data_IF_283246511099
#
_entry.id   IF_283246511099
#
_cell.length_a   1.000
_cell.length_b   1.000
_cell.length_c   1.000
_cell.angle_alpha   90.00
_cell.angle_beta   90.00
_cell.angle_gamma   90.00
#
_symmetry.space_group_name_H-M   'P 1'
#
loop_
_entity.id
_entity.type
_entity.pdbx_description
1 polymer ?
#
# COMPACT_ATOMS: atom_id res chain seq x y z
N UNK A 1 -1.27 52.36 8.89
CA UNK A 1 -1.75 51.73 7.61
C UNK A 1 -0.82 50.80 8.22
N UNK A 2 -1.40 49.03 8.62
CA UNK A 2 -0.14 47.79 7.88
C UNK A 2 -0.03 47.39 6.82
N UNK A 3 1.10 47.55 6.55
CA UNK A 3 1.94 46.71 5.10
C UNK A 3 1.65 45.48 4.95
N UNK A 4 0.12 44.83 4.31
CA UNK A 4 0.33 43.60 3.92
C UNK A 4 1.42 42.72 3.31
N UNK A 5 1.62 41.71 4.07
CA UNK A 5 2.62 40.82 3.75
C UNK A 5 2.46 40.17 2.13
N UNK A 6 3.55 40.68 1.35
CA UNK A 6 2.80 40.00 -0.12
C UNK A 6 3.67 38.65 0.19
N UNK A 7 2.77 37.60 -0.05
CA UNK A 7 3.14 36.46 0.47
C UNK A 7 3.34 35.91 -1.46
N UNK A 8 4.74 35.87 -1.31
CA UNK A 8 5.42 35.13 -2.54
C UNK A 8 4.74 33.53 -2.89
N UNK A 9 4.68 33.53 -3.96
CA UNK A 9 4.10 32.17 -4.59
C UNK A 9 4.85 31.22 -5.01
N UNK A 10 5.96 31.17 -3.87
CA UNK A 10 7.01 29.81 -3.99
C UNK A 10 6.66 28.89 -3.23
N UNK A 11 5.64 27.97 -3.79
CA UNK A 11 5.42 27.06 -3.38
C UNK A 11 4.68 25.65 -3.65
N UNK A 12 5.55 26.09 -5.36
CA UNK A 12 5.47 24.72 -6.28
C UNK A 12 6.33 23.71 -5.57
N UNK A 13 5.79 23.23 -4.37
CA UNK A 13 6.61 21.82 -4.28
C UNK A 13 6.94 21.20 -5.12
N UNK A 14 7.77 20.81 -5.97
CA UNK A 14 8.78 20.38 -6.50
C UNK A 14 8.54 18.30 -5.88
N UNK A 15 7.32 18.47 -6.83
CA UNK A 15 6.58 16.90 -6.72
C UNK A 15 7.08 15.51 -7.51
N UNK A 16 8.49 15.84 -7.43
CA UNK A 16 9.52 15.02 -8.43
C UNK A 16 10.02 13.97 -7.03
N UNK A 17 8.85 12.35 -7.04
CA UNK A 17 9.13 11.56 -6.29
C UNK A 17 10.21 10.83 -7.02
N UNK A 18 11.48 10.84 -5.95
CA UNK A 18 12.61 10.32 -6.70
C UNK A 18 12.70 9.15 -7.31
N UNK A 19 13.46 8.70 -8.21
CA UNK A 19 13.60 7.53 -8.70
C UNK A 19 14.15 6.59 -7.59
N UNK A 20 13.60 5.83 -6.93
CA UNK A 20 14.06 4.39 -5.81
C UNK A 20 13.77 5.61 -4.29
N UNK A 21 12.66 6.46 -4.48
CA UNK A 21 12.35 6.86 -2.65
C UNK A 21 11.33 5.93 -2.06
N UNK A 22 10.87 4.99 -2.89
CA UNK A 22 10.04 3.66 -2.08
C UNK A 22 10.72 2.59 -2.24
N UNK A 23 12.32 2.40 -2.74
CA UNK A 23 13.19 0.95 -2.81
C UNK A 23 13.43 0.61 -1.29
N UNK A 24 13.09 1.32 -0.07
CA UNK A 24 13.26 1.25 1.30
C UNK A 24 13.19 -0.38 0.97
N UNK A 25 13.90 -0.92 2.66
CA UNK A 25 14.03 -2.19 3.50
C UNK A 25 12.03 -2.52 3.36
N UNK A 26 11.84 -3.78 3.04
CA UNK A 26 10.33 -4.18 3.34
C UNK A 26 9.95 -3.74 4.64
N UNK A 27 9.30 -2.36 4.87
CA UNK A 27 8.85 -2.38 6.42
C UNK A 27 7.85 -3.33 6.87
N UNK A 28 8.28 -3.76 8.97
CA UNK A 28 7.58 -4.66 9.50
C UNK A 28 6.41 -4.63 9.94
N UNK A 29 5.71 -3.66 9.36
CA UNK A 29 4.28 -3.00 9.89
C UNK A 29 3.53 -2.57 8.03
N UNK A 30 2.40 -2.93 8.27
CA UNK A 30 1.46 -1.75 6.95
C UNK A 30 1.35 -0.53 7.49
N UNK A 31 1.23 0.33 6.60
CA UNK A 31 0.45 1.40 6.91
C UNK A 31 -0.48 1.55 6.00
N UNK A 32 -1.34 2.69 6.15
CA UNK A 32 -2.50 3.62 5.31
C UNK A 32 -2.65 2.99 3.70
N UNK A 33 -1.53 3.29 3.25
CA UNK A 33 -1.46 3.07 1.82
C UNK A 33 -1.00 1.63 1.67
N UNK A 34 -0.16 0.71 2.29
CA UNK A 34 -0.12 -0.55 2.00
C UNK A 34 -1.97 -0.98 2.46
N UNK A 35 -2.55 -0.60 3.12
CA UNK A 35 -3.81 -1.43 3.63
C UNK A 35 -4.73 -1.13 2.49
N UNK A 36 -5.10 0.47 2.06
CA UNK A 36 -5.63 0.48 0.47
C UNK A 36 -5.22 -0.34 -0.52
N UNK A 37 -4.02 -0.12 -0.81
CA UNK A 37 -3.36 -0.96 -1.79
C UNK A 37 -3.74 -2.65 -1.58
N UNK A 38 -4.08 -3.21 -0.85
CA UNK A 38 -4.25 -4.68 0.21
C UNK A 38 -5.75 -4.68 -0.14
N UNK A 39 -5.90 -3.82 0.43
CA UNK A 39 -8.15 -3.93 0.07
C UNK A 39 -8.51 -3.97 -1.46
N UNK A 40 -8.11 -3.19 -2.23
CA UNK A 40 -8.24 -3.05 -3.90
C UNK A 40 -7.57 -4.25 -4.28
N UNK A 41 -6.63 -5.00 -3.72
CA UNK A 41 -6.39 -6.09 -4.44
C UNK A 41 -7.20 -7.57 -4.07
N UNK A 42 -6.89 -7.73 -2.76
CA UNK A 42 -8.21 -8.43 -2.08
C UNK A 42 -10.21 -7.99 -2.99
N UNK A 43 -10.52 -6.80 -2.74
CA UNK A 43 -11.71 -6.83 -3.94
C UNK A 43 -11.88 -7.64 -5.14
N UNK A 44 -10.77 -7.14 -5.56
CA UNK A 44 -10.74 -7.49 -6.90
C UNK A 44 -10.67 -9.52 -7.12
N UNK A 45 -9.88 -9.68 -5.72
CA UNK A 45 -9.46 -11.26 -6.20
C UNK A 45 -10.83 -11.93 -5.47
N UNK A 46 -11.20 -11.25 -4.55
CA UNK A 46 -12.40 -12.06 -3.68
C UNK A 46 -12.30 -13.10 -3.26
N UNK A 47 -10.93 -13.37 -1.96
CA UNK A 47 -10.55 -14.44 -1.63
C UNK A 47 -11.41 -14.84 -0.53
N UNK A 48 -12.29 -14.64 -0.06
CA UNK A 48 -13.36 -15.01 0.72
C UNK A 48 -14.66 -16.01 -0.35
N UNK A 49 -14.57 -15.42 -1.44
CA UNK A 49 -15.14 -16.58 -1.83
C UNK A 49 -14.49 -17.72 -2.68
N UNK A 50 -13.28 -17.57 -2.08
CA UNK A 50 -12.66 -19.30 -2.21
C UNK A 50 -12.91 -20.82 -1.34
N UNK A 51 -12.86 -21.39 -1.54
CA UNK A 51 -13.44 -22.58 -0.43
C UNK A 51 -11.92 -22.96 0.00
N UNK A 52 -12.29 -23.02 1.15
CA UNK A 52 -11.39 -22.74 2.60
C UNK A 52 -10.43 -24.01 2.23
N UNK A 53 -9.88 -24.80 1.36
CA UNK A 53 -8.87 -25.52 1.14
C UNK A 53 -7.64 -25.05 -0.15
N UNK A 54 -8.64 -23.83 -0.26
CA UNK A 54 -7.50 -22.89 -1.62
C UNK A 54 -7.43 -21.49 -0.99
N UNK A 55 -8.14 -21.11 0.16
CA UNK A 55 -8.37 -19.49 0.79
C UNK A 55 -6.91 -19.20 1.08
N UNK A 56 -6.45 -19.91 1.44
CA UNK A 56 -4.30 -19.41 2.06
C UNK A 56 -4.14 -19.51 0.53
N UNK A 57 -4.07 -20.23 -0.51
CA UNK A 57 -3.62 -19.70 -1.42
C UNK A 57 -3.84 -18.72 -2.55
N UNK A 58 -5.08 -18.26 -2.66
CA UNK A 58 -5.60 -16.94 -2.66
C UNK A 58 -4.47 -15.70 -2.40
N UNK A 59 -4.68 -15.80 -0.68
CA UNK A 59 -3.85 -15.36 -0.71
C UNK A 59 -2.75 -14.84 -1.09
N UNK A 60 -1.93 -15.88 -0.96
CA UNK A 60 -0.47 -16.13 -1.76
C UNK A 60 -0.65 -15.86 -3.06
N UNK A 61 -1.47 -15.48 -3.90
CA UNK A 61 -1.51 -14.87 -4.95
C UNK A 61 -1.79 -13.67 -5.08
N UNK A 62 -2.39 -13.04 -4.19
CA UNK A 62 -2.59 -11.86 -3.93
C UNK A 62 -1.15 -11.10 -3.64
N UNK A 63 -0.60 -11.93 -2.79
CA UNK A 63 0.40 -11.32 -1.88
C UNK A 63 2.07 -11.04 -3.19
N UNK A 64 1.84 -12.19 -4.30
CA UNK A 64 2.90 -12.47 -5.42
C UNK A 64 2.40 -11.40 -6.76
N UNK A 65 0.97 -10.92 -6.53
CA UNK A 65 0.33 -10.02 -7.28
C UNK A 65 0.98 -8.26 -7.25
N UNK A 66 1.11 -8.24 -5.82
CA UNK A 66 1.86 -7.10 -4.87
C UNK A 66 3.08 -7.15 -4.84
N UNK A 67 3.83 -8.17 -5.29
CA UNK A 67 5.41 -8.07 -5.65
C UNK A 67 6.11 -6.95 -6.40
N UNK A 68 5.87 -6.37 -7.36
CA UNK A 68 6.14 -5.54 -8.16
C UNK A 68 5.66 -4.15 -8.00
N UNK A 69 4.31 -4.33 -6.68
CA UNK A 69 3.37 -2.69 -7.13
C UNK A 69 4.84 -1.94 -6.20
N UNK A 70 5.07 -1.22 -6.14
CA UNK A 70 5.99 0.44 -5.46
C UNK A 70 5.22 0.87 -4.31
N UNK A 71 3.86 0.89 -4.39
CA UNK A 71 3.29 1.53 -3.39
C UNK A 71 3.07 0.21 -2.53
N UNK A 72 3.58 -0.82 -2.23
CA UNK A 72 3.35 -2.02 -1.27
C UNK A 72 4.37 -2.47 -0.68
N UNK A 73 4.81 -2.01 0.08
CA UNK A 73 5.89 -1.73 1.06
C UNK A 73 6.57 -3.10 2.36
N UNK A 74 5.38 -3.34 2.57
CA UNK A 74 5.19 -4.56 3.47
C UNK A 74 6.42 -5.80 2.81
N UNK A 75 6.39 -6.87 3.71
CA UNK A 75 7.28 -8.49 3.33
C UNK A 75 6.03 -8.70 3.26
N UNK A 76 6.00 -9.17 1.32
CA UNK A 76 4.86 -10.03 1.13
C UNK A 76 4.63 -11.40 0.88
N UNK A 77 3.68 -11.43 2.22
CA UNK A 77 3.14 -12.75 2.51
C UNK A 77 1.70 -12.94 2.97
N UNK A 78 1.32 -14.05 2.19
CA UNK A 78 -0.43 -14.10 2.29
C UNK A 78 -0.54 -14.54 3.58
N UNK A 79 -0.21 -14.74 4.67
CA UNK A 79 -0.63 -14.84 5.96
C UNK A 79 -0.81 -14.01 6.24
N UNK A 80 0.05 -12.44 5.85
CA UNK A 80 0.76 -11.48 6.67
C UNK A 80 -0.78 -10.69 6.30
N UNK A 81 -1.29 -10.76 5.10
CA UNK A 81 -2.06 -10.44 4.06
C UNK A 81 -3.48 -10.45 4.85
N UNK A 82 -3.88 -11.79 4.96
CA UNK A 82 -5.03 -12.16 5.46
C UNK A 82 -5.37 -11.78 6.85
N UNK A 83 -3.63 -11.56 7.77
CA UNK A 83 -4.21 -11.57 9.35
C UNK A 83 -4.55 -9.88 8.83
N UNK A 84 -4.18 -9.07 8.24
CA UNK A 84 -4.03 -7.64 8.61
C UNK A 84 -5.29 -7.26 8.06
N UNK A 85 -6.36 -8.00 7.19
CA UNK A 85 -7.80 -7.61 7.03
C UNK A 85 -8.84 -8.58 7.81
N UNK A 86 -8.37 -9.72 8.66
CA UNK A 86 -9.09 -10.44 9.58
C UNK A 86 -9.33 -9.35 11.36
N UNK A 87 -8.66 -8.33 11.28
CA UNK A 87 -8.10 -7.26 11.90
C UNK A 87 -9.07 -6.17 12.11
N UNK A 88 -9.67 -5.54 10.77
CA UNK A 88 -11.04 -4.83 10.58
C UNK A 88 -12.05 -5.44 11.41
#
# INVERSE_FOLDING_TARGET
>A
MQEVPNITHDDEENLYEEPGAYSGTPKKSFCCTDDIVLLIAANDSKPWSAPSSTLMKAWFDIAAGLKNNRCFGVVKNGQRCKTRLDNY
#
